data_IF_666373872062
#
_entry.id   IF_666373872062
#
_cell.length_a   1.000
_cell.length_b   1.000
_cell.length_c   1.000
_cell.angle_alpha   90.00
_cell.angle_beta   90.00
_cell.angle_gamma   90.00
#
_symmetry.space_group_name_H-M   'P 1'
#
loop_
_entity.id
_entity.type
_entity.pdbx_description
1 polymer ?
#
# COMPACT_ATOMS: atom_id res chain seq x y z
N UNK A 1 -19.74 14.75 1.80
CA UNK A 1 -19.90 14.27 -0.04
C UNK A 1 -20.69 13.33 0.04
N UNK A 2 -21.70 13.40 -0.71
CA UNK A 2 -22.59 12.12 -1.07
C UNK A 2 -21.83 11.07 -1.36
N UNK A 3 -22.27 9.58 -0.79
CA UNK A 3 -21.60 8.53 -1.16
C UNK A 3 -21.16 8.40 -2.32
N UNK A 4 -22.56 8.73 -3.64
CA UNK A 4 -22.29 8.60 -4.84
C UNK A 4 -21.11 9.01 -5.86
N UNK A 5 -20.73 10.58 -5.24
CA UNK A 5 -19.87 11.53 -5.69
C UNK A 5 -18.32 10.64 -4.98
N UNK A 6 -18.46 10.22 -3.98
CA UNK A 6 -17.32 9.70 -2.91
C UNK A 6 -16.84 8.02 -4.38
N UNK A 7 -17.93 7.55 -4.73
CA UNK A 7 -17.56 6.50 -5.66
C UNK A 7 -17.26 6.66 -6.59
N UNK A 8 -18.02 7.89 -7.42
CA UNK A 8 -17.33 7.92 -8.77
C UNK A 8 -15.49 8.38 -8.50
N UNK A 9 -15.48 9.64 -7.35
CA UNK A 9 -14.10 9.39 -7.31
C UNK A 9 -13.15 8.85 -7.08
N UNK A 10 -13.72 7.67 -6.63
CA UNK A 10 -12.42 6.25 -6.00
C UNK A 10 -13.01 5.58 -7.64
N UNK A 11 -13.69 5.32 -8.70
CA UNK A 11 -13.39 5.11 -9.79
C UNK A 11 -12.83 5.92 -10.92
N UNK A 12 -12.34 6.76 -10.61
CA UNK A 12 -11.73 8.46 -11.47
C UNK A 12 -10.25 7.92 -10.72
N UNK A 13 -9.93 7.69 -9.59
CA UNK A 13 -8.96 7.44 -9.00
C UNK A 13 -7.95 5.87 -9.79
N UNK A 14 -9.37 5.29 -10.23
CA UNK A 14 -8.69 3.90 -10.62
C UNK A 14 -8.73 2.65 -9.80
N UNK A 15 -9.81 2.84 -9.22
CA UNK A 15 -10.58 1.54 -8.16
C UNK A 15 -11.47 0.78 -9.82
N UNK A 16 -11.28 0.08 -9.01
CA UNK A 16 -12.04 -1.24 -9.65
C UNK A 16 -13.64 -1.52 -8.78
N UNK A 17 -14.73 -1.81 -9.59
CA UNK A 17 -16.04 -1.85 -9.24
C UNK A 17 -15.96 -3.00 -8.02
N UNK A 18 -15.21 -4.15 -8.50
CA UNK A 18 -14.88 -5.09 -7.21
C UNK A 18 -14.35 -4.72 -6.34
N UNK A 19 -12.96 -3.95 -6.37
CA UNK A 19 -12.64 -3.24 -5.01
C UNK A 19 -13.42 -2.41 -3.89
N UNK A 20 -14.31 -1.40 -4.79
CA UNK A 20 -15.31 -0.70 -4.22
C UNK A 20 -16.21 -1.57 -3.32
N UNK A 21 -16.46 -2.16 -4.31
CA UNK A 21 -17.66 -3.35 -3.11
C UNK A 21 -17.13 -3.71 -2.36
N UNK A 22 -15.90 -4.55 -2.38
CA UNK A 22 -14.93 -5.72 -1.55
C UNK A 22 -14.81 -4.24 0.06
N UNK A 23 -14.41 -3.33 -0.43
CA UNK A 23 -14.21 -1.65 0.79
C UNK A 23 -15.51 -1.94 1.01
N UNK A 24 -16.91 -1.56 1.12
CA UNK A 24 -17.80 -1.19 0.94
C UNK A 24 -18.17 -2.34 1.87
N UNK A 25 -18.21 -3.00 1.45
CA UNK A 25 -18.50 -4.55 2.29
C UNK A 25 -17.93 -4.46 3.61
N UNK A 26 -16.64 -4.54 3.28
CA UNK A 26 -15.71 -4.37 4.69
C UNK A 26 -16.45 -3.68 5.76
N UNK A 27 -16.56 -2.16 5.22
CA UNK A 27 -16.99 -1.00 6.18
C UNK A 27 -18.24 -1.16 6.96
N UNK A 28 -19.14 -1.94 6.00
CA UNK A 28 -20.50 -2.29 6.16
C UNK A 28 -20.22 -3.28 7.58
N UNK A 29 -19.45 -4.28 7.34
CA UNK A 29 -19.65 -4.88 8.50
C UNK A 29 -18.59 -4.50 9.62
N UNK A 30 -17.69 -3.88 9.55
CA UNK A 30 -17.00 -3.35 10.62
C UNK A 30 -17.44 -1.96 11.31
N UNK A 31 -19.01 -1.83 10.79
CA UNK A 31 -19.61 -0.52 11.56
C UNK A 31 -18.94 0.79 11.16
N UNK A 32 -18.35 0.69 10.10
CA UNK A 32 -17.50 2.10 10.10
C UNK A 32 -18.34 2.96 8.55
N UNK A 33 -17.75 4.18 8.34
CA UNK A 33 -18.29 4.79 6.96
C UNK A 33 -16.83 4.55 5.85
N UNK A 34 -16.93 4.22 4.37
CA UNK A 34 -16.38 3.61 3.67
C UNK A 34 -15.35 4.89 3.26
N UNK A 35 -16.02 6.55 3.54
CA UNK A 35 -15.11 7.87 3.34
C UNK A 35 -13.80 7.30 4.46
N UNK A 36 -14.30 7.35 5.67
CA UNK A 36 -13.27 7.06 6.96
C UNK A 36 -12.30 6.13 6.42
N UNK A 37 -12.87 4.65 6.06
CA UNK A 37 -11.68 3.78 5.79
C UNK A 37 -10.49 4.25 4.98
N UNK A 38 -11.37 5.02 3.67
CA UNK A 38 -10.58 4.93 2.36
C UNK A 38 -9.56 6.20 2.88
N UNK A 39 -9.68 6.93 3.47
CA UNK A 39 -9.07 7.88 4.64
C UNK A 39 -7.72 7.47 5.18
N UNK A 40 -8.34 6.78 6.22
CA UNK A 40 -7.16 5.86 7.00
C UNK A 40 -6.54 4.88 6.08
N UNK A 41 -7.12 4.62 5.19
CA UNK A 41 -6.14 3.95 4.31
C UNK A 41 -5.15 5.00 3.58
N UNK A 42 -5.31 6.18 3.07
CA UNK A 42 -4.58 6.95 2.15
C UNK A 42 -3.53 7.71 3.72
N UNK A 43 -3.52 7.60 4.68
CA UNK A 43 -2.58 8.03 6.28
C UNK A 43 -1.74 6.81 5.97
N UNK A 44 -2.15 5.37 6.24
CA UNK A 44 -1.30 4.06 6.13
C UNK A 44 -0.45 4.04 4.97
N UNK A 45 -0.64 4.49 4.04
CA UNK A 45 -0.14 4.65 2.69
C UNK A 45 2.05 5.00 3.14
N UNK A 46 1.67 6.43 3.90
CA UNK A 46 3.21 6.86 4.58
C UNK A 46 3.99 6.09 5.39
N UNK A 47 3.01 5.72 6.11
CA UNK A 47 3.40 4.64 7.11
C UNK A 47 4.31 3.52 6.90
N UNK A 48 3.58 3.11 5.09
CA UNK A 48 4.10 1.69 5.10
C UNK A 48 5.38 2.53 3.87
N UNK A 49 5.14 3.55 3.22
CA UNK A 49 6.27 3.62 2.47
C UNK A 49 7.52 3.99 3.53
N UNK A 50 7.27 4.54 4.30
CA UNK A 50 8.16 4.97 5.44
C UNK A 50 8.72 3.81 6.18
N UNK A 51 8.12 2.88 6.27
CA UNK A 51 8.91 0.67 6.59
C UNK A 51 9.56 0.14 5.53
N UNK A 52 9.37 0.67 4.32
CA UNK A 52 9.99 0.09 3.21
C UNK A 52 11.08 0.47 2.59
N UNK A 53 10.84 2.09 3.26
CA UNK A 53 12.37 2.99 2.90
C UNK A 53 13.35 2.56 3.69
N UNK A 54 13.00 2.73 5.00
CA UNK A 54 13.70 2.29 6.12
C UNK A 54 14.40 0.91 6.35
N UNK A 55 13.64 0.12 5.63
CA UNK A 55 13.76 -1.57 5.77
C UNK A 55 15.48 -1.32 4.32
N UNK A 56 14.72 -0.52 2.88
CA UNK A 56 15.85 -0.73 2.07
C UNK A 56 17.30 -0.38 2.29
N UNK A 57 17.13 1.24 3.23
CA UNK A 57 18.22 1.84 4.00
C UNK A 57 19.30 0.49 4.93
N UNK A 58 18.40 -0.05 5.50
CA UNK A 58 19.13 -1.20 6.35
C UNK A 58 19.67 -1.85 5.74
N UNK A 59 18.82 -2.62 4.36
CA UNK A 59 19.84 -3.42 3.85
C UNK A 59 20.44 -3.36 2.64
N UNK A 60 20.53 -1.86 2.26
CA UNK A 60 21.41 -1.33 1.66
C UNK A 60 23.03 -0.63 2.16
N UNK A 61 22.70 -0.33 3.45
CA UNK A 61 24.18 -0.45 4.23
C UNK A 61 24.50 -1.77 4.66
N UNK A 62 23.74 -3.00 4.84
CA UNK A 62 24.28 -3.74 5.22
C UNK A 62 24.84 -4.41 3.66
N UNK A 63 24.26 -4.33 2.54
CA UNK A 63 25.23 -5.17 1.75
C UNK A 63 26.37 -4.15 1.25
N UNK A 64 26.69 -2.80 1.84
CA UNK A 64 27.69 -2.04 1.37
C UNK A 64 29.09 -2.28 2.75
N UNK A 65 28.75 -2.69 3.50
CA UNK A 65 29.85 -3.34 4.39
C UNK A 65 30.62 -4.92 4.29
N UNK A 66 31.67 -4.67 4.05
CA UNK A 66 32.32 -5.90 3.31
C UNK A 66 32.49 -6.03 1.66
N UNK A 67 32.75 -7.41 1.77
CA UNK A 67 32.67 -7.81 0.50
C UNK A 67 32.03 -8.60 -0.07
N UNK A 68 31.08 -8.94 -0.70
CA UNK A 68 30.00 -9.53 -1.37
C UNK A 68 30.39 -10.88 -1.46
N UNK A 69 29.72 -11.58 -0.64
CA UNK A 69 29.61 -12.51 -0.42
C UNK A 69 28.38 -13.66 -0.86
N UNK A 70 28.64 -14.91 -0.87
CA UNK A 70 27.50 -15.76 -1.58
C UNK A 70 26.18 -15.98 -0.53
N UNK A 71 26.55 -15.37 0.72
CA UNK A 71 25.27 -15.19 1.73
C UNK A 71 24.78 -14.13 1.35
N UNK A 72 25.20 -12.95 0.90
CA UNK A 72 24.86 -11.40 0.94
C UNK A 72 23.60 -11.65 -0.47
N UNK A 73 24.56 -11.74 -1.60
CA UNK A 73 23.68 -12.15 -2.64
C UNK A 73 22.59 -12.94 -2.25
N UNK A 74 22.55 -14.01 -1.82
CA UNK A 74 21.27 -14.82 -1.68
C UNK A 74 20.38 -14.40 -0.63
N UNK A 75 20.73 -13.46 0.53
CA UNK A 75 20.31 -12.42 1.35
C UNK A 75 19.37 -11.51 0.68
N UNK A 76 20.26 -11.19 -0.48
CA UNK A 76 19.14 -9.96 -1.23
C UNK A 76 18.42 -10.29 -2.16
N UNK A 77 18.36 -11.44 -2.58
CA UNK A 77 17.46 -12.25 -3.87
C UNK A 77 16.04 -12.88 -2.78
N UNK A 78 16.51 -13.21 -1.55
CA UNK A 78 14.88 -13.58 -0.92
C UNK A 78 14.82 -12.02 -0.71
N UNK A 79 15.53 -11.26 -0.22
CA UNK A 79 14.67 -10.11 0.25
C UNK A 79 13.85 -9.23 -1.11
N UNK A 80 14.24 -9.12 -2.22
CA UNK A 80 13.30 -8.92 -3.48
C UNK A 80 12.27 -9.69 -3.90
N UNK A 81 12.63 -10.83 -3.31
CA UNK A 81 11.25 -11.89 -3.73
C UNK A 81 10.06 -11.15 -2.58
N UNK A 82 10.60 -11.42 -0.91
CA UNK A 82 9.73 -10.92 -0.32
C UNK A 82 9.03 -9.59 -0.48
N UNK A 83 9.97 -8.60 -1.19
CA UNK A 83 9.42 -7.36 -1.45
C UNK A 83 8.50 -7.41 -2.33
N UNK A 84 8.50 -8.07 -3.46
CA UNK A 84 7.72 -8.45 -4.72
C UNK A 84 6.37 -8.75 -4.12
N UNK A 85 6.18 -9.86 -3.30
CA UNK A 85 4.67 -10.26 -2.64
C UNK A 85 4.89 -8.99 -1.69
N UNK A 86 5.01 -8.85 -0.98
CA UNK A 86 4.29 -7.49 0.27
C UNK A 86 3.86 -6.51 -1.03
N UNK A 87 4.44 -5.92 -2.44
CA UNK A 87 4.06 -5.12 -3.54
C UNK A 87 2.80 -5.80 -3.74
N UNK A 88 2.03 -7.05 -3.83
CA UNK A 88 0.87 -7.48 -4.73
C UNK A 88 0.17 -7.17 -3.10
N UNK A 89 0.13 -7.59 -2.12
CA UNK A 89 -0.38 -7.43 -1.11
C UNK A 89 -1.19 -6.15 -1.09
N UNK A 90 -2.73 -7.03 -1.10
CA UNK A 90 -3.69 -5.86 -1.26
C UNK A 90 -4.25 -4.35 -0.11
N UNK A 91 -3.73 -4.42 1.23
CA UNK A 91 -3.41 -3.10 1.71
C UNK A 91 -2.41 -2.48 1.20
N UNK A 92 -1.37 -2.53 0.78
CA UNK A 92 -0.33 -1.98 -0.41
C UNK A 92 -1.22 -1.00 -1.25
N UNK A 93 -1.38 -1.83 -2.14
CA UNK A 93 -1.99 -1.43 -3.54
C UNK A 93 -3.49 -0.61 -3.19
N UNK A 94 -4.14 -0.82 -2.50
CA UNK A 94 -5.45 -0.03 -2.00
C UNK A 94 -5.07 1.25 -1.17
N UNK A 95 -3.98 1.04 -0.06
CA UNK A 95 -3.39 2.54 0.84
C UNK A 95 -2.63 3.68 -0.34
N UNK A 96 -1.61 3.07 -1.78
CA UNK A 96 -1.69 3.58 -2.62
C UNK A 96 -2.64 4.71 -3.83
N UNK A 97 -3.85 3.46 -4.04
CA UNK A 97 -4.88 4.49 -4.74
C UNK A 97 -5.46 5.06 -3.87
N UNK A 98 -5.84 5.25 -2.44
CA UNK A 98 -6.36 6.00 -1.74
C UNK A 98 -6.00 7.40 -1.25
N UNK A 99 -4.44 7.14 -1.27
CA UNK A 99 -3.59 8.55 -1.57
C UNK A 99 -3.49 8.95 -2.76
N UNK A 100 -3.53 8.61 -4.03
CA UNK A 100 -3.50 9.52 -5.45
C UNK A 100 -4.72 9.98 -5.27
N UNK A 101 -6.09 9.11 -4.76
CA UNK A 101 -7.75 9.96 -4.89
C UNK A 101 -7.23 10.98 -4.14
N UNK A 102 -7.01 11.49 -2.76
CA UNK A 102 -6.95 12.52 -2.11
C UNK A 102 -5.94 13.38 -2.06
N UNK A 103 -4.97 12.78 -2.80
CA UNK A 103 -3.64 13.99 -3.70
C UNK A 103 -4.52 14.67 -4.66
N UNK A 104 -5.50 14.24 -5.23
CA UNK A 104 -6.13 14.33 -6.66
C UNK A 104 -7.46 15.44 -6.14
N UNK A 105 -8.04 15.49 -5.14
CA UNK A 105 -8.94 16.27 -4.58
C UNK A 105 -8.61 17.27 -4.10
#
# INVERSE_FOLDING_TARGET
>A
MKNSDFIERMKESGFTEKEIYELTKISRRDGSDLQSDVKDLSLRFYRILFAFLFFFVVVAIFLSFGALDEEKVFLFLVFMFVFLILWYITPVKFSFKSHRMYKNM
#
